data_IF_154534732493
#
_entry.id   IF_154534732493
#
_cell.length_a   1.000
_cell.length_b   1.000
_cell.length_c   1.000
_cell.angle_alpha   90.00
_cell.angle_beta   90.00
_cell.angle_gamma   90.00
#
_symmetry.space_group_name_H-M   'P 1'
#
loop_
_entity.id
_entity.type
_entity.pdbx_description
1 polymer ?
#
# COMPACT_ATOMS: atom_id res chain seq x y z
N UNK A 1 -54.37 -41.44 -24.83
CA UNK A 1 -52.86 -40.29 -25.75
C UNK A 1 -52.36 -40.24 -24.68
N UNK A 2 -50.96 -40.48 -24.78
CA UNK A 2 -50.03 -40.38 -23.55
C UNK A 2 -49.22 -38.63 -24.12
N UNK A 3 -49.07 -38.18 -23.54
CA UNK A 3 -48.99 -36.59 -24.32
C UNK A 3 -47.08 -36.50 -23.99
N UNK A 4 -46.10 -36.93 -24.90
CA UNK A 4 -44.71 -36.34 -24.79
C UNK A 4 -44.74 -35.21 -23.68
N UNK A 5 -43.82 -35.12 -22.89
CA UNK A 5 -43.02 -34.13 -22.35
C UNK A 5 -41.94 -33.67 -22.29
N UNK A 6 -41.59 -32.30 -23.55
CA UNK A 6 -40.27 -32.74 -23.33
C UNK A 6 -39.18 -31.96 -22.39
N UNK A 7 -38.77 -32.77 -22.00
CA UNK A 7 -37.53 -32.41 -20.76
C UNK A 7 -36.13 -31.14 -21.68
N UNK A 8 -36.22 -30.11 -21.11
CA UNK A 8 -35.04 -29.62 -21.83
C UNK A 8 -33.81 -29.57 -20.92
N UNK A 9 -32.34 -30.16 -22.00
CA UNK A 9 -31.43 -30.05 -20.86
C UNK A 9 -31.01 -29.13 -20.54
N UNK A 10 -29.78 -29.68 -19.26
CA UNK A 10 -30.06 -28.50 -18.32
C UNK A 10 -28.26 -28.07 -19.14
N UNK A 11 -28.47 -26.19 -19.01
CA UNK A 11 -27.27 -25.45 -19.52
C UNK A 11 -26.14 -25.91 -18.87
N UNK A 12 -24.84 -26.25 -20.25
CA UNK A 12 -23.53 -26.52 -19.82
C UNK A 12 -23.08 -25.33 -19.27
N UNK A 13 -23.03 -24.82 -18.00
CA UNK A 13 -22.33 -23.79 -17.73
C UNK A 13 -20.71 -24.23 -17.88
N UNK A 14 -19.93 -24.02 -18.78
CA UNK A 14 -18.47 -23.93 -18.65
C UNK A 14 -17.99 -23.08 -17.68
N UNK A 15 -17.14 -23.69 -16.81
CA UNK A 15 -16.67 -22.84 -15.94
C UNK A 15 -15.95 -21.53 -16.37
N UNK A 16 -16.27 -20.05 -15.98
CA UNK A 16 -16.02 -18.79 -17.15
C UNK A 16 -14.86 -18.62 -17.36
N UNK A 17 -14.80 -17.94 -18.55
CA UNK A 17 -13.65 -17.39 -18.91
C UNK A 17 -12.13 -17.06 -18.09
N UNK A 18 -11.45 -17.18 -18.25
CA UNK A 18 -10.20 -16.94 -17.68
C UNK A 18 -10.13 -15.39 -16.89
N UNK A 19 -9.88 -15.14 -16.40
CA UNK A 19 -9.66 -13.89 -15.41
C UNK A 19 -9.14 -12.89 -16.93
N UNK A 20 -9.28 -11.89 -17.32
CA UNK A 20 -8.46 -11.25 -18.39
C UNK A 20 -6.89 -11.01 -17.58
N UNK A 21 -5.96 -10.59 -18.42
CA UNK A 21 -4.84 -10.78 -18.14
C UNK A 21 -3.97 -9.50 -17.29
N UNK A 22 -4.87 -8.66 -17.46
CA UNK A 22 -5.05 -6.91 -16.89
C UNK A 22 -4.58 -7.17 -15.35
N UNK A 23 -4.87 -8.16 -14.78
CA UNK A 23 -5.19 -8.10 -13.04
C UNK A 23 -3.99 -8.35 -12.37
N UNK A 24 -3.32 -8.79 -12.81
CA UNK A 24 -1.15 -8.48 -12.28
C UNK A 24 -0.53 -7.40 -12.69
N UNK A 25 -1.33 -6.10 -12.77
CA UNK A 25 -0.78 -5.07 -12.44
C UNK A 25 -0.34 -4.46 -11.24
N UNK A 26 -0.72 -4.98 -9.90
CA UNK A 26 -1.19 -4.04 -8.90
C UNK A 26 0.35 -4.60 -7.92
N UNK A 27 0.94 -5.64 -8.36
CA UNK A 27 2.46 -6.00 -7.92
C UNK A 27 3.85 -5.59 -8.40
N UNK A 28 3.52 -5.03 -9.06
CA UNK A 28 4.99 -5.07 -10.08
C UNK A 28 5.18 -3.32 -10.33
N UNK A 29 4.45 -2.96 -10.10
CA UNK A 29 4.50 -1.37 -10.08
C UNK A 29 5.12 -0.92 -9.22
N UNK A 30 6.11 -0.15 -9.66
CA UNK A 30 6.92 0.43 -8.95
C UNK A 30 6.24 2.14 -7.74
N UNK A 31 5.96 1.94 -6.57
CA UNK A 31 5.56 2.57 -5.83
C UNK A 31 5.74 3.92 -6.16
N UNK A 32 5.14 4.57 -6.62
CA UNK A 32 4.74 6.35 -6.96
C UNK A 32 5.98 7.05 -6.37
N UNK A 33 6.61 7.85 -6.93
CA UNK A 33 8.03 9.08 -5.72
C UNK A 33 6.60 9.67 -4.52
N UNK A 34 5.63 10.24 -4.81
CA UNK A 34 5.08 10.68 -3.78
C UNK A 34 3.94 9.71 -2.66
N UNK A 35 4.64 8.06 -3.06
CA UNK A 35 4.17 7.09 -1.53
C UNK A 35 4.78 7.15 -0.80
N UNK A 36 4.56 7.61 0.86
CA UNK A 36 5.14 7.75 1.71
C UNK A 36 5.59 6.27 2.38
N UNK A 37 6.76 5.75 2.69
CA UNK A 37 6.81 4.45 2.78
C UNK A 37 7.07 4.46 4.38
N UNK A 38 6.90 3.88 5.35
CA UNK A 38 7.21 3.67 6.71
C UNK A 38 8.99 3.27 7.14
N UNK A 39 9.74 4.27 7.58
CA UNK A 39 11.01 3.89 7.86
C UNK A 39 10.90 3.50 9.32
N UNK A 40 11.07 2.27 9.62
CA UNK A 40 11.28 2.45 11.14
C UNK A 40 12.61 2.15 12.07
N UNK A 41 12.72 3.02 12.68
CA UNK A 41 13.72 3.46 13.09
C UNK A 41 13.46 2.95 14.52
N UNK A 42 14.71 2.58 15.34
CA UNK A 42 14.85 2.15 16.65
C UNK A 42 15.59 2.85 17.55
N UNK A 43 15.11 3.66 18.19
CA UNK A 43 15.43 4.69 18.55
C UNK A 43 15.20 5.06 20.72
N UNK A 44 16.20 5.59 21.13
CA UNK A 44 15.50 5.20 22.99
C UNK A 44 14.69 6.63 23.05
N UNK A 45 14.26 6.46 24.47
CA UNK A 45 13.19 6.87 24.71
C UNK A 45 13.60 8.39 25.02
N UNK A 46 14.67 8.65 25.45
CA UNK A 46 15.02 10.29 25.40
C UNK A 46 15.50 11.12 24.29
N UNK A 47 15.77 9.92 23.02
CA UNK A 47 16.28 10.86 22.14
C UNK A 47 14.96 11.00 21.47
N UNK A 48 13.84 10.35 21.41
CA UNK A 48 12.41 10.63 20.81
C UNK A 48 11.67 12.01 21.40
N UNK A 49 11.92 11.66 22.93
CA UNK A 49 11.23 12.78 23.64
C UNK A 49 12.51 14.66 23.02
N UNK A 50 13.44 14.27 23.11
CA UNK A 50 14.07 15.51 22.61
C UNK A 50 13.59 16.12 20.74
N UNK A 51 13.83 14.79 20.05
CA UNK A 51 13.36 15.16 19.02
C UNK A 51 11.85 15.86 18.76
N UNK A 52 10.68 15.25 19.48
CA UNK A 52 9.11 16.13 19.43
C UNK A 52 9.79 17.65 20.02
N UNK A 53 10.33 17.70 21.46
CA UNK A 53 10.42 19.00 22.07
C UNK A 53 11.22 19.87 20.98
N UNK A 54 12.40 19.83 20.48
CA UNK A 54 12.23 20.44 18.99
C UNK A 54 11.25 20.73 18.60
N UNK A 55 10.97 19.92 17.70
CA UNK A 55 9.70 19.92 16.90
C UNK A 55 8.66 20.71 17.05
N UNK A 56 8.45 20.50 18.78
CA UNK A 56 6.98 21.83 18.96
C UNK A 56 7.56 23.31 19.02
N UNK A 57 9.06 23.28 19.63
CA UNK A 57 10.09 24.57 19.55
C UNK A 57 9.87 25.61 18.17
N UNK A 58 10.22 24.72 17.21
CA UNK A 58 10.13 25.38 16.13
C UNK A 58 8.87 25.33 14.97
N UNK A 59 7.44 24.60 15.71
CA UNK A 59 6.02 25.32 14.79
C UNK A 59 6.24 23.81 13.63
N UNK A 60 7.13 22.62 13.80
CA UNK A 60 7.02 21.66 13.19
C UNK A 60 6.85 20.15 13.03
N UNK A 61 7.14 19.16 12.98
CA UNK A 61 6.52 17.83 12.80
C UNK A 61 7.78 17.33 13.22
N UNK A 62 7.89 16.20 14.41
CA UNK A 62 8.92 15.56 14.61
C UNK A 62 9.43 14.68 13.30
N UNK A 63 8.61 13.97 12.20
CA UNK A 63 9.76 13.54 11.44
C UNK A 63 9.83 14.24 9.80
N UNK A 64 9.78 15.67 9.62
CA UNK A 64 10.14 16.73 9.23
C UNK A 64 11.48 17.10 9.61
N UNK A 65 11.82 17.07 11.49
CA UNK A 65 12.73 17.88 11.52
C UNK A 65 13.90 16.06 11.68
N UNK A 66 13.70 15.21 11.37
CA UNK A 66 14.64 13.68 11.16
C UNK A 66 14.45 13.50 9.76
N UNK A 67 13.93 14.09 9.17
CA UNK A 67 14.34 13.81 7.62
C UNK A 67 15.62 14.92 7.13
N UNK A 68 15.04 16.57 7.32
CA UNK A 68 15.82 17.54 7.38
C UNK A 68 17.35 17.17 7.97
N UNK A 69 17.41 16.43 9.02
CA UNK A 69 18.90 16.57 9.74
C UNK A 69 19.80 15.14 9.03
N UNK A 70 18.78 14.07 8.21
CA UNK A 70 19.40 13.08 7.81
C UNK A 70 19.68 13.77 6.34
N UNK A 71 19.09 14.66 5.52
CA UNK A 71 19.35 15.08 4.56
C UNK A 71 20.64 16.16 4.27
N UNK A 72 20.61 16.62 5.51
CA UNK A 72 21.93 17.87 5.79
C UNK A 72 23.03 16.57 6.21
N UNK A 73 22.79 15.79 6.89
CA UNK A 73 24.03 14.58 7.12
C UNK A 73 24.28 13.87 5.89
N UNK A 74 23.32 13.75 5.21
CA UNK A 74 23.48 13.13 3.20
C UNK A 74 24.36 13.92 2.23
N UNK A 75 23.97 15.57 2.40
CA UNK A 75 24.50 16.27 1.54
C UNK A 75 25.88 16.69 2.33
N UNK A 76 26.74 16.14 3.16
CA UNK A 76 27.84 16.84 4.01
C UNK A 76 28.79 15.98 3.57
#
# INVERSE_FOLDING_TARGET
MIKNVKISKPSKNTKGAPPLSNSIKNNVEKPLNEELVAFNFRVTAEFRKRVRQYAIDNDTTAVKVMIDAIEEYINK
#
